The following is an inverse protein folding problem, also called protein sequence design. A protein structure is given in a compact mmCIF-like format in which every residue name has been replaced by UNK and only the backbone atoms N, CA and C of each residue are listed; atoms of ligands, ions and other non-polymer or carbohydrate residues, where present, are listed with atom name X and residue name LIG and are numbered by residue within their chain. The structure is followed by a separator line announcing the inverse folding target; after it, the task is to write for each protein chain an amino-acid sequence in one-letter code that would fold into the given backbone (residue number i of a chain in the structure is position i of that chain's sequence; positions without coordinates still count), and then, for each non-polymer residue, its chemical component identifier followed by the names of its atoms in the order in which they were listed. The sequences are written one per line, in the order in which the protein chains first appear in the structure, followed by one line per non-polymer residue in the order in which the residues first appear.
data_IF_137497212405
#
_entry.id   IF_137497212405
#
_cell.length_a   1.000
_cell.length_b   1.000
_cell.length_c   1.000
_cell.angle_alpha   90.00
_cell.angle_beta   90.00
_cell.angle_gamma   90.00
#
_symmetry.space_group_name_H-M   'P 1'
#
loop_
_entity.id
_entity.type
_entity.pdbx_description
1 polymer ?
#
# COMPACT_ATOMS: atom_id res chain seq x y z
N UNK A 1 6.64 12.06 -6.92
CA UNK A 1 6.80 11.43 -7.91
C UNK A 1 5.88 10.47 -7.58
N UNK A 2 5.58 9.60 -6.43
CA UNK A 2 4.54 8.07 -6.48
C UNK A 2 3.29 8.95 -6.65
N UNK A 3 2.99 9.84 -6.26
CA UNK A 3 1.26 10.64 -6.27
C UNK A 3 1.27 10.58 -8.16
N UNK A 4 2.23 11.73 -8.69
CA UNK A 4 2.60 12.08 -9.88
C UNK A 4 2.12 10.90 -11.23
N UNK A 5 2.61 9.66 -10.76
CA UNK A 5 2.59 8.80 -11.57
C UNK A 5 1.35 8.21 -11.24
N UNK A 6 0.86 7.91 -10.12
CA UNK A 6 -0.82 7.88 -10.17
C UNK A 6 -1.47 8.28 -11.19
N UNK A 7 -1.98 9.49 -10.95
CA UNK A 7 -2.17 10.81 -10.98
C UNK A 7 -2.20 10.72 -13.01
N UNK A 8 -1.18 10.73 -13.04
CA UNK A 8 -0.88 10.36 -14.98
C UNK A 8 -1.47 9.25 -14.97
N UNK A 9 -2.11 8.30 -14.87
CA UNK A 9 -2.53 7.32 -14.63
C UNK A 9 -4.17 7.70 -14.41
N UNK A 10 -4.69 9.07 -13.96
CA UNK A 10 -6.57 9.19 -14.09
C UNK A 10 -6.51 8.40 -12.02
N UNK A 11 -5.88 8.27 -11.26
CA UNK A 11 -5.75 8.65 -10.20
C UNK A 11 -6.39 9.62 -9.20
N UNK A 12 -7.44 9.95 -9.06
CA UNK A 12 -7.52 10.85 -7.71
C UNK A 12 -6.79 10.59 -6.37
N UNK A 13 -5.93 11.73 -6.17
CA UNK A 13 -5.43 11.50 -4.74
C UNK A 13 -6.28 11.77 -3.43
N UNK A 14 -6.24 10.78 -2.91
CA UNK A 14 -7.68 11.46 -1.29
C UNK A 14 -6.88 11.53 -0.26
N UNK A 15 -7.63 12.09 0.46
CA UNK A 15 -6.90 12.11 2.43
C UNK A 15 -7.90 11.61 3.27
N UNK A 16 -7.49 11.31 4.43
CA UNK A 16 -8.28 10.91 5.70
C UNK A 16 -7.59 11.18 6.67
N UNK A 17 -8.48 10.69 7.70
CA UNK A 17 -8.19 11.17 8.99
C UNK A 17 -6.88 9.77 9.59
N UNK A 18 -6.24 10.58 10.20
CA UNK A 18 -4.71 9.49 11.13
C UNK A 18 -5.60 9.11 12.26
N UNK A 19 -6.20 9.59 12.92
CA UNK A 19 -6.95 9.10 14.44
C UNK A 19 -7.92 8.55 13.64
N UNK A 20 -8.19 7.12 13.67
CA UNK A 20 -9.30 6.77 13.16
C UNK A 20 -10.40 5.26 13.52
N UNK A 21 -11.46 5.45 13.83
CA UNK A 21 -12.11 4.50 14.14
C UNK A 21 -11.74 2.93 13.84
N UNK A 22 -11.96 1.78 15.21
CA UNK A 22 -11.99 0.99 14.64
C UNK A 22 -12.75 0.41 13.70
N UNK A 23 -13.83 0.57 13.63
CA UNK A 23 -15.03 0.11 12.30
C UNK A 23 -14.03 0.16 10.87
N UNK A 24 -13.65 1.18 11.01
CA UNK A 24 -13.21 2.13 9.49
C UNK A 24 -11.33 1.21 9.12
N UNK A 25 -10.86 1.15 10.61
CA UNK A 25 -9.60 0.60 9.82
C UNK A 25 -9.41 -0.84 10.16
N UNK A 26 -10.83 -1.22 10.33
CA UNK A 26 -10.55 -3.18 10.70
C UNK A 26 -11.89 -3.97 9.83
N UNK A 27 -13.37 -3.21 10.54
CA UNK A 27 -14.33 -3.94 10.56
C UNK A 27 -14.88 -3.90 9.16
N UNK A 28 -15.04 -2.56 8.35
CA UNK A 28 -14.99 -2.33 6.54
C UNK A 28 -13.96 -3.30 6.12
N UNK A 29 -12.92 -3.71 6.43
CA UNK A 29 -11.85 -4.20 5.72
C UNK A 29 -11.85 -5.84 5.92
N UNK A 30 -13.14 -5.59 5.96
CA UNK A 30 -13.14 -7.86 6.37
C UNK A 30 -12.41 -8.38 8.08
N UNK A 31 -12.37 -7.07 8.74
CA UNK A 31 -11.60 -8.01 10.00
C UNK A 31 -12.01 -7.51 11.15
N UNK A 32 -13.29 -8.90 10.82
CA UNK A 32 -14.00 -8.03 12.60
C UNK A 32 -13.24 -8.96 13.77
N UNK A 33 -13.52 -8.53 15.26
CA UNK A 33 -13.36 -8.67 16.03
C UNK A 33 -13.14 -10.05 16.35
N UNK A 34 -11.83 -10.06 17.17
CA UNK A 34 -11.48 -11.36 17.57
C UNK A 34 -10.78 -11.95 15.98
N UNK A 35 -10.44 -11.42 14.77
CA UNK A 35 -10.14 -11.89 13.63
C UNK A 35 -8.59 -12.18 14.22
N UNK A 36 -7.97 -13.08 13.71
CA UNK A 36 -6.25 -13.24 13.96
C UNK A 36 -5.39 -12.37 13.59
N UNK A 37 -5.65 -12.16 12.34
CA UNK A 37 -5.22 -11.00 11.84
C UNK A 37 -5.00 -9.60 12.48
N UNK A 38 -5.69 -8.96 13.37
CA UNK A 38 -5.84 -7.78 13.90
C UNK A 38 -4.93 -8.34 15.17
N UNK A 39 -4.71 -9.45 15.70
CA UNK A 39 -3.75 -9.63 16.42
C UNK A 39 -2.47 -9.24 15.60
N UNK A 40 -2.09 -9.39 14.85
CA UNK A 40 -0.29 -9.60 14.27
C UNK A 40 -0.34 -8.07 13.85
N UNK A 41 -1.67 -6.80 14.39
CA UNK A 41 -1.23 -5.42 13.86
C UNK A 41 -1.11 -4.68 14.89
N UNK A 42 0.21 -4.57 15.77
CA UNK A 42 0.11 -4.02 17.36
C UNK A 42 0.33 -2.05 16.68
N UNK A 43 -1.61 -2.32 17.64
CA UNK A 43 -2.07 -1.19 16.80
C UNK A 43 -1.66 0.20 18.53
N UNK A 44 -1.89 1.19 17.73
CA UNK A 44 -1.79 2.69 19.10
C UNK A 44 -3.60 2.95 19.48
N UNK A 45 -4.07 2.03 20.25
CA UNK A 45 -5.21 2.54 20.53
C UNK A 45 -5.34 3.91 21.54
N UNK A 46 -6.20 4.79 21.18
CA UNK A 46 -6.19 5.91 22.25
C UNK A 46 -7.65 5.83 22.77
N UNK A 47 -8.53 5.35 22.69
CA UNK A 47 -9.61 4.94 23.13
C UNK A 47 -10.13 3.44 22.69
N UNK A 48 -10.98 2.38 23.34
CA UNK A 48 -11.53 1.44 22.99
C UNK A 48 -12.47 1.43 21.53
N UNK A 49 -12.51 2.51 20.66
CA UNK A 49 -13.11 2.77 19.56
C UNK A 49 -12.30 3.56 18.29
N UNK A 50 -10.94 4.10 19.15
CA UNK A 50 -10.30 5.10 17.97
C UNK A 50 -8.95 4.65 18.12
N UNK A 51 -8.15 4.67 17.25
CA UNK A 51 -6.77 4.56 17.24
C UNK A 51 -6.04 5.21 16.04
N UNK A 52 -5.19 5.04 16.27
CA UNK A 52 -3.75 5.49 15.09
C UNK A 52 -3.97 4.50 14.21
N UNK A 53 -4.64 4.65 12.94
CA UNK A 53 -4.81 3.75 11.62
C UNK A 53 -3.29 3.02 10.92
N UNK A 54 -3.62 1.70 11.29
CA UNK A 54 -2.32 1.10 11.28
C UNK A 54 -2.29 0.95 9.52
N UNK A 55 -3.17 1.42 8.57
CA UNK A 55 -2.94 1.24 7.33
C UNK A 55 -3.84 2.45 6.68
N UNK A 56 -3.69 3.11 5.45
CA UNK A 56 -4.78 4.07 4.57
C UNK A 56 -5.97 3.36 3.96
N UNK A 57 -5.80 2.13 4.51
CA UNK A 57 -7.26 1.45 3.56
C UNK A 57 -8.47 1.70 4.10
N UNK A 58 -8.22 2.59 5.69
CA UNK A 58 -9.85 3.15 5.77
C UNK A 58 -10.26 4.33 4.91
N UNK A 59 -9.10 5.23 4.67
CA UNK A 59 -9.66 5.97 3.69
C UNK A 59 -10.40 5.57 2.35
N UNK A 60 -9.95 4.33 2.02
CA UNK A 60 -10.84 3.19 0.83
C UNK A 60 -12.20 2.82 1.23
N UNK A 61 -12.15 2.99 2.78
CA UNK A 61 -13.62 2.43 3.34
C UNK A 61 -14.56 3.68 2.81
N UNK A 62 -13.89 4.75 3.43
CA UNK A 62 -14.51 6.36 3.55
C UNK A 62 -14.96 6.85 2.29
N UNK A 63 -13.93 6.18 1.44
CA UNK A 63 -14.22 6.89 0.04
C UNK A 63 -15.46 6.14 -0.73
N UNK A 64 -15.46 4.82 -0.31
CA UNK A 64 -16.37 4.33 -0.61
C UNK A 64 -17.96 4.41 -0.23
N UNK A 65 -17.94 4.45 1.04
CA UNK A 65 -19.08 4.83 1.93
C UNK A 65 -19.53 6.91 1.36
N UNK A 66 -18.44 7.24 0.90
CA UNK A 66 -19.20 8.69 0.38
C UNK A 66 -19.92 8.52 -0.77
N UNK A 67 -19.40 7.55 -1.47
CA UNK A 67 -19.74 7.41 -3.12
C UNK A 67 -20.89 6.87 -3.23
N UNK A 68 -21.92 7.70 -3.02
CA UNK A 68 -23.43 7.02 -3.05
C UNK A 68 -23.91 7.07 -4.62
N UNK A 69 -23.40 7.63 -5.25
CA UNK A 69 -24.13 7.45 -6.59
C UNK A 69 -23.47 6.11 -7.40
N UNK A 70 -22.73 5.39 -6.87
CA UNK A 70 -21.94 4.66 -7.30
C UNK A 70 -21.11 4.46 -8.66
N UNK A 71 -20.28 5.86 -8.39
CA UNK A 71 -19.56 5.70 -10.18
C UNK A 71 -18.23 5.48 -9.92
N UNK A 72 -17.43 5.18 -10.98
CA UNK A 72 -16.22 4.70 -10.72
C UNK A 72 -15.37 4.96 -9.71
N UNK A 73 -14.57 4.04 -8.96
CA UNK A 73 -13.81 5.23 -7.83
C UNK A 73 -12.23 4.76 -8.80
N UNK A 74 -11.69 5.44 -8.76
CA UNK A 74 -9.61 5.31 -9.06
C UNK A 74 -9.00 6.13 -8.56
N UNK A 75 -8.50 5.86 -7.14
CA UNK A 75 -7.92 6.74 -6.01
C UNK A 75 -6.82 6.20 -5.82
N UNK A 76 -5.60 7.15 -4.99
CA UNK A 76 -5.05 6.97 -4.44
C UNK A 76 -4.97 7.35 -2.69
N UNK A 77 -4.40 6.72 -1.89
CA UNK A 77 -4.04 7.45 -0.53
C UNK A 77 -2.99 7.36 0.02
N UNK A 78 -2.22 8.23 0.21
CA UNK A 78 -1.01 8.53 0.54
C UNK A 78 -0.91 9.18 2.16
N UNK A 79 -0.17 8.43 2.91
CA UNK A 79 -0.25 8.84 4.17
C UNK A 79 0.34 8.10 5.30
N UNK A 80 0.53 8.92 6.40
CA UNK A 80 1.10 8.14 7.43
C UNK A 80 0.23 7.18 8.26
N UNK A 81 0.77 6.12 8.43
CA UNK A 81 0.46 4.65 9.48
C UNK A 81 1.07 5.01 10.66
N UNK A 82 0.34 3.68 11.35
CA UNK A 82 0.90 3.59 13.11
C UNK A 82 1.05 2.42 13.08
N UNK A 83 2.22 1.87 13.84
CA UNK A 83 2.41 -0.09 14.33
C UNK A 83 3.34 0.48 15.39
N UNK A 84 3.43 -0.68 16.22
CA UNK A 84 4.00 -1.06 17.75
C UNK A 84 5.39 -1.44 17.45
N UNK A 85 5.74 -1.71 15.98
CA UNK A 85 7.23 -1.76 15.29
C UNK A 85 7.83 -1.37 15.36
N UNK A 86 9.05 -1.76 15.47
CA UNK A 86 10.44 -0.54 16.03
C UNK A 86 11.51 -1.04 15.58
N UNK A 87 12.36 -1.29 14.57
CA UNK A 87 13.67 -2.23 14.27
C UNK A 87 14.23 -0.98 13.38
N UNK A 88 14.75 -1.48 12.15
CA UNK A 88 16.39 -1.27 11.44
C UNK A 88 15.66 -1.06 10.18
N UNK A 89 14.28 -2.13 10.21
CA UNK A 89 13.21 -2.20 9.09
C UNK A 89 11.79 -1.48 8.91
N UNK A 90 11.50 -1.02 10.50
CA UNK A 90 10.33 -1.00 10.86
C UNK A 90 10.29 0.45 11.82
N UNK A 91 9.51 1.44 11.54
CA UNK A 91 9.24 2.88 12.40
C UNK A 91 7.67 2.19 13.22
N UNK A 92 7.85 2.76 14.36
CA UNK A 92 6.30 3.20 14.76
C UNK A 92 5.54 4.19 13.81
N UNK A 93 5.96 5.35 13.13
CA UNK A 93 5.48 5.78 12.28
C UNK A 93 5.82 5.43 11.03
N UNK A 94 5.78 5.23 9.90
CA UNK A 94 6.04 5.00 8.47
C UNK A 94 5.03 5.80 7.01
N UNK A 95 5.31 6.21 6.18
CA UNK A 95 4.23 6.50 4.90
C UNK A 95 3.98 5.21 4.19
N UNK A 96 2.55 5.29 3.67
CA UNK A 96 1.88 4.43 2.97
C UNK A 96 1.54 4.81 1.58
N UNK A 97 1.26 4.64 0.49
CA UNK A 97 0.31 4.81 -0.67
C UNK A 97 -0.72 3.57 -0.59
N UNK A 98 -1.59 3.42 -0.88
CA UNK A 98 -2.63 2.30 -1.48
C UNK A 98 -3.37 2.96 -2.41
N UNK A 99 -3.90 1.96 -3.23
CA UNK A 99 -4.76 2.60 -4.30
C UNK A 99 -6.00 1.90 -4.21
N UNK A 100 -7.17 1.99 -4.91
CA UNK A 100 -8.27 1.22 -5.07
C UNK A 100 -8.93 1.71 -6.52
N UNK A 101 -9.32 0.22 -6.58
CA UNK A 101 -9.94 0.85 -8.26
C UNK A 101 -11.43 0.27 -8.28
N UNK A 102 -12.27 0.58 -8.17
CA UNK A 102 -14.02 -0.01 -8.60
C UNK A 102 -14.66 0.33 -9.65
N UNK A 103 -15.12 -0.40 -10.34
CA UNK A 103 -16.13 -0.20 -10.86
C UNK A 103 -16.90 -1.44 -11.39
N UNK A 104 -18.23 -1.52 -12.43
CA UNK A 104 -18.98 -2.36 -12.68
C UNK A 104 -18.47 -3.60 -13.30
N UNK A 105 -19.14 -4.95 -13.06
CA UNK A 105 -18.37 -5.87 -13.74
C UNK A 105 -18.08 -6.00 -15.42
N UNK A 106 -19.65 -5.12 -15.26
CA UNK A 106 -19.40 -4.95 -17.15
C UNK A 106 -18.32 -3.94 -17.81
N UNK A 107 -17.66 -3.31 -16.99
CA UNK A 107 -16.33 -2.85 -17.58
C UNK A 107 -15.07 -3.82 -17.00
N UNK A 108 -15.02 -4.95 -16.55
CA UNK A 108 -14.09 -6.09 -16.63
C UNK A 108 -13.00 -5.65 -15.75
N UNK A 109 -12.90 -5.10 -14.69
CA UNK A 109 -11.66 -4.67 -14.22
C UNK A 109 -11.31 -5.75 -13.48
N UNK A 110 -9.94 -6.22 -13.73
CA UNK A 110 -9.37 -7.78 -13.70
C UNK A 110 -7.97 -7.81 -12.84
N UNK A 111 -7.67 -8.66 -12.90
CA UNK A 111 -6.19 -9.08 -12.22
C UNK A 111 -5.00 -8.33 -13.12
N UNK A 112 -5.48 -8.39 -14.90
CA UNK A 112 -4.60 -8.48 -15.83
C UNK A 112 -4.31 -6.31 -15.56
N UNK A 113 -5.76 -5.71 -15.00
CA UNK A 113 -5.31 -4.51 -15.15
C UNK A 113 -4.60 -3.68 -13.58
N UNK A 114 -4.85 -4.56 -12.43
CA UNK A 114 -3.78 -4.65 -11.64
C UNK A 114 -2.28 -5.13 -11.74
N UNK A 115 -1.81 -5.44 -12.69
CA UNK A 115 -0.96 -6.00 -13.07
C UNK A 115 -0.21 -5.11 -14.04
N UNK A 116 -0.86 -4.94 -14.77
CA UNK A 116 -0.58 -3.48 -16.07
C UNK A 116 -0.13 -1.89 -15.02
N UNK A 117 -1.22 -2.05 -14.24
CA UNK A 117 -1.07 -0.58 -13.43
C UNK A 117 0.40 -0.44 -12.30
N UNK A 118 0.64 -2.30 -12.19
CA UNK A 118 1.80 -2.19 -11.00
C UNK A 118 2.95 -2.57 -11.56
N UNK A 119 2.93 -2.67 -12.78
CA UNK A 119 3.74 -2.88 -13.95
C UNK A 119 5.04 -1.19 -13.97
N UNK A 120 3.84 -0.43 -14.45
CA UNK A 120 3.98 0.77 -15.05
C UNK A 120 4.79 1.87 -13.42
N UNK A 121 4.06 1.17 -12.46
CA UNK A 121 4.47 2.23 -11.45
C UNK A 121 5.98 1.66 -10.46
N UNK A 122 6.27 0.49 -10.93
CA UNK A 122 7.24 -0.03 -10.55
C UNK A 122 8.59 0.33 -11.51
N UNK A 123 8.27 0.06 -12.91
CA UNK A 123 9.40 0.41 -13.20
C UNK A 123 9.87 2.09 -13.68
N UNK A 124 8.11 2.77 -12.95
CA UNK A 124 8.61 4.20 -12.84
C UNK A 124 9.15 4.49 -11.98
N UNK A 125 9.24 3.81 -10.62
CA UNK A 125 9.80 4.18 -9.65
C UNK A 125 11.26 3.91 -9.04
N UNK A 126 10.96 2.09 -9.18
CA UNK A 126 12.56 1.48 -8.81
C UNK A 126 13.16 1.03 -10.18
N UNK A 127 13.08 0.77 -11.60
CA UNK A 127 13.54 0.86 -12.50
C UNK A 127 12.66 -0.03 -13.88
N UNK A 128 13.14 0.60 -14.85
CA UNK A 128 12.99 0.04 -16.33
C UNK A 128 13.08 -1.73 -16.85
N UNK A 129 13.88 -1.61 -16.13
CA UNK A 129 14.94 -3.54 -16.25
C UNK A 129 14.55 -4.19 -15.60
N UNK A 130 13.27 -4.15 -14.50
CA UNK A 130 13.27 -4.82 -13.14
C UNK A 130 12.01 -6.23 -13.88
N UNK A 131 12.36 -7.42 -13.67
CA UNK A 131 11.00 -8.37 -13.74
C UNK A 131 10.22 -8.24 -12.73
N UNK A 132 8.84 -8.20 -12.40
CA UNK A 132 8.16 -8.29 -11.17
C UNK A 132 7.26 -10.21 -11.52
N UNK A 133 7.50 -10.28 -10.27
CA UNK A 133 6.75 -11.50 -9.97
C UNK A 133 5.47 -11.76 -8.90
N UNK A 134 4.25 -12.03 -9.22
CA UNK A 134 3.31 -11.97 -8.38
C UNK A 134 3.22 -13.33 -7.71
N UNK A 135 3.21 -13.25 -6.61
CA UNK A 135 3.63 -14.70 -5.88
C UNK A 135 1.98 -14.31 -5.00
N UNK A 136 1.30 -15.49 -4.98
CA UNK A 136 -0.12 -15.50 -3.65
C UNK A 136 0.31 -15.40 -2.48
N UNK A 137 -1.01 -15.35 -2.08
CA UNK A 137 -0.63 -14.63 -0.77
C UNK A 137 -2.07 -14.45 -0.04
N UNK A 138 -2.47 -13.88 1.37
CA UNK A 138 -3.45 -13.85 2.10
C UNK A 138 -3.51 -12.73 2.49
N UNK A 139 -4.44 -11.82 2.06
CA UNK A 139 -5.22 -10.51 3.50
C UNK A 139 -6.20 -10.71 3.41
N UNK A 140 -6.86 -10.11 4.34
CA UNK A 140 -8.33 -10.45 4.82
C UNK A 140 -9.65 -9.04 4.08
N UNK A 141 -8.91 -8.63 3.14
CA UNK A 141 -9.56 -7.36 2.65
C UNK A 141 -9.20 -7.55 0.92
N UNK A 142 -8.29 -8.63 0.07
CA UNK A 142 -8.63 -9.17 -0.92
C UNK A 142 -8.71 -10.37 -1.18
N UNK A 143 -9.28 -11.11 -1.95
CA UNK A 143 -9.56 -12.40 -2.69
C UNK A 143 -9.30 -12.67 -4.43
N UNK A 144 -8.15 -13.13 -5.04
CA UNK A 144 -7.35 -13.51 -4.60
C UNK A 144 -6.41 -12.26 -4.51
N UNK A 145 -5.47 -12.82 -3.26
CA UNK A 145 -4.59 -11.78 -2.69
C UNK A 145 -3.16 -12.22 -3.77
N UNK A 146 -2.17 -10.88 -3.44
CA UNK A 146 -0.63 -11.53 -4.01
C UNK A 146 0.46 -10.21 -3.12
N UNK A 147 0.88 -10.94 -2.93
CA UNK A 147 2.78 -9.87 -3.19
C UNK A 147 3.66 -10.10 -4.13
N UNK A 148 4.14 -8.95 -4.15
CA UNK A 148 4.59 -8.41 -5.81
C UNK A 148 5.79 -8.22 -5.65
N UNK A 149 6.49 -9.35 -6.03
CA UNK A 149 8.34 -8.89 -5.70
C UNK A 149 8.78 -8.44 -7.27
N UNK A 150 10.10 -7.42 -6.70
CA UNK A 150 11.00 -7.48 -8.27
C UNK A 150 12.05 -8.24 -7.89
N UNK A 151 12.61 -7.95 -9.57
CA UNK A 151 14.29 -8.53 -9.06
C UNK A 151 14.95 -7.44 -8.55
N UNK A 152 16.25 -8.47 -7.60
CA UNK A 152 17.07 -7.50 -6.35
C UNK A 152 17.51 -6.58 -7.65
N UNK A 153 17.33 -5.49 -7.44
CA UNK A 153 18.24 -4.37 -8.15
C UNK A 153 19.66 -4.57 -7.50
N UNK A 154 20.63 -4.73 -6.48
CA UNK A 154 21.57 -4.72 -6.13
C UNK A 154 22.32 -5.71 -6.77
N UNK A 155 21.87 -7.40 -6.91
CA UNK A 155 22.07 -8.42 -7.63
C UNK A 155 21.60 -9.17 -8.55
N UNK A 156 20.69 -8.48 -9.17
CA UNK A 156 20.44 -8.96 -10.30
C UNK A 156 19.75 -10.27 -10.76
N UNK A 157 18.71 -10.88 -9.56
CA UNK A 157 18.39 -11.89 -9.17
C UNK A 157 19.29 -12.81 -8.67
N UNK A 158 20.94 -12.69 -8.62
CA UNK A 158 21.57 -13.30 -8.50
C UNK A 158 21.64 -14.07 -6.78
N UNK A 159 21.06 -13.16 -5.77
CA UNK A 159 21.26 -13.47 -4.38
C UNK A 159 22.16 -12.85 -4.00
N UNK A 160 22.08 -12.11 -2.69
CA UNK A 160 22.88 -11.26 -2.14
C UNK A 160 22.07 -10.82 -0.62
N UNK A 161 22.87 -10.16 0.31
CA UNK A 161 22.70 -10.28 1.50
C UNK A 161 20.97 -9.15 1.51
N UNK A 162 20.97 -8.48 0.50
CA UNK A 162 20.19 -7.89 0.72
C UNK A 162 18.37 -8.38 0.12
N UNK A 163 18.63 -9.50 -0.55
CA UNK A 163 17.54 -10.15 -0.80
C UNK A 163 17.26 -11.91 -0.51
N UNK A 164 18.14 -11.28 0.79
CA UNK A 164 18.16 -12.64 1.82
C UNK A 164 18.64 -14.06 1.06
N UNK A 165 19.62 -13.78 -0.67
CA UNK A 165 19.98 -15.07 -1.36
C UNK A 165 18.44 -15.11 -2.07
N UNK A 166 17.82 -14.75 -1.98
CA UNK A 166 16.58 -15.13 -2.81
C UNK A 166 16.57 -14.49 -4.50
N UNK A 167 17.16 -13.76 -4.69
CA UNK A 167 17.40 -12.94 -5.91
C UNK A 167 15.98 -12.03 -6.31
N UNK A 168 14.92 -11.51 -5.11
CA UNK A 168 13.90 -11.17 -4.82
C UNK A 168 13.47 -10.37 -3.59
N UNK A 169 12.88 -9.40 -4.15
CA UNK A 169 12.60 -7.97 -3.26
C UNK A 169 11.17 -8.00 -3.24
N UNK A 170 10.77 -8.53 -1.88
CA UNK A 170 9.12 -7.81 -2.12
C UNK A 170 9.14 -6.09 -1.90
N UNK A 171 7.95 -5.66 -2.40
CA UNK A 171 7.78 -4.28 -2.57
C UNK A 171 6.40 -3.50 -2.24
N UNK A 172 5.34 -4.29 -2.88
CA UNK A 172 3.71 -4.49 -2.53
C UNK A 172 2.91 -5.67 -1.70
N UNK A 173 1.58 -5.46 -1.29
CA UNK A 173 0.73 -6.32 -1.31
C UNK A 173 -0.37 -6.07 -2.27
N UNK A 174 -1.10 -6.78 -2.77
CA UNK A 174 -2.42 -6.18 -3.81
C UNK A 174 -3.27 -7.57 -3.95
N UNK A 175 -4.06 -7.38 -4.72
CA UNK A 175 -5.05 -8.09 -4.99
C UNK A 175 -6.87 -7.88 -5.57
N UNK A 176 -7.66 -8.98 -5.60
CA UNK A 176 -9.10 -8.19 -6.00
C UNK A 176 -9.92 -7.92 -4.76
N UNK A 177 -10.82 -6.95 -4.76
CA UNK A 177 -10.61 -6.56 -3.68
C UNK A 177 -12.38 -7.45 -2.92
N UNK A 178 -11.72 -8.09 -1.75
CA UNK A 178 -12.86 -8.98 -1.37
C UNK A 178 -14.49 -8.52 -1.44
N UNK A 179 -15.12 -9.70 -1.84
CA UNK A 179 -16.65 -9.58 -1.72
C UNK A 179 -17.53 -8.68 -0.54
N UNK A 180 -16.65 -9.55 0.68
CA UNK A 180 -17.66 -8.93 2.26
C UNK A 180 -16.84 -7.87 2.08
N UNK A 181 -15.66 -6.76 1.73
CA UNK A 181 -15.52 -5.39 1.68
C UNK A 181 -16.28 -4.34 0.85
N UNK A 182 -16.70 -4.78 -0.44
CA UNK A 182 -17.63 -4.57 -1.48
C UNK A 182 -19.03 -4.35 -0.55
N UNK A 183 -19.71 -5.77 0.04
CA UNK A 183 -21.15 -5.42 0.58
C UNK A 183 -21.03 -4.46 1.80
N UNK A 184 -20.09 -4.69 2.58
CA UNK A 184 -19.91 -4.21 3.68
C UNK A 184 -19.72 -2.33 3.69
N UNK A 185 -18.94 -1.74 2.73
CA UNK A 185 -18.68 -0.43 1.89
C UNK A 185 -19.84 0.04 0.69
N UNK A 186 -20.90 -0.95 1.24
CA UNK A 186 -22.36 -0.36 0.08
C UNK A 186 -22.49 -0.16 -1.04
N UNK A 187 -21.48 -1.82 -2.01
CA UNK A 187 -21.17 -2.14 -3.17
C UNK A 187 -21.81 -3.58 -3.16
N UNK A 188 -23.07 -3.79 -4.41
CA UNK A 188 -23.62 -5.24 -4.90
C UNK A 188 -22.15 -6.15 -5.40
N UNK A 189 -21.81 -7.19 -4.58
CA UNK A 189 -20.53 -7.43 -4.98
C UNK A 189 -20.98 -8.40 -6.66
N UNK A 190 -22.01 -8.67 -7.22
CA UNK A 190 -22.48 -9.19 -8.49
C UNK A 190 -22.59 -8.45 -9.20
N UNK A 191 -22.49 -6.89 -8.64
CA UNK A 191 -22.83 -5.85 -9.51
C UNK A 191 -21.07 -4.99 -9.66
N UNK A 192 -20.14 -5.13 -8.99
CA UNK A 192 -19.02 -4.10 -8.73
C UNK A 192 -18.23 -4.97 -8.70
N UNK A 193 -16.91 -4.63 -8.91
CA UNK A 193 -15.57 -5.63 -8.77
C UNK A 193 -14.80 -4.06 -8.77
N UNK A 194 -13.28 -4.76 -8.21
CA UNK A 194 -12.45 -4.10 -7.84
C UNK A 194 -10.79 -4.75 -7.50
N UNK A 195 -9.53 -3.83 -7.85
CA UNK A 195 -8.59 -4.71 -7.20
C UNK A 195 -8.05 -3.32 -5.77
N UNK A 196 -7.55 -3.76 -5.30
CA UNK A 196 -6.94 -2.72 -4.21
C UNK A 196 -5.34 -3.25 -4.58
N UNK A 197 -3.88 -2.23 -3.82
CA UNK A 197 -2.49 -2.16 -3.89
C UNK A 197 -2.61 -1.45 -2.56
N UNK A 198 -1.09 -1.80 -1.81
CA UNK A 198 -0.49 -0.69 -1.24
C UNK A 198 0.73 -0.96 -0.56
N UNK A 199 1.87 -0.10 -0.37
CA UNK A 199 2.97 -0.22 -0.39
C UNK A 199 3.76 0.72 0.56
N UNK A 200 4.34 0.43 1.59
CA UNK A 200 5.73 1.52 2.25
C UNK A 200 6.72 2.37 1.80
N UNK A 201 5.78 4.03 1.25
CA UNK A 201 6.54 4.61 0.81
C UNK A 201 8.67 4.95 1.55
N UNK A 202 8.39 4.74 3.03
CA UNK A 202 10.14 4.78 3.39
C UNK A 202 10.52 3.61 2.63
N UNK A 203 10.05 2.33 2.68
CA UNK A 203 10.86 0.66 2.13
C UNK A 203 10.95 1.41 0.54
N UNK A 204 10.53 1.85 -0.40
CA UNK A 204 10.23 2.25 -1.23
C UNK A 204 12.11 3.23 -1.21
N UNK A 205 11.65 4.28 -0.97
CA UNK A 205 13.16 5.54 -0.61
C UNK A 205 14.16 4.89 -0.16
N UNK A 206 14.17 3.53 1.08
CA UNK A 206 15.31 2.97 1.19
C UNK A 206 15.66 2.25 0.00
N UNK A 207 15.56 1.74 -0.44
CA UNK A 207 15.54 0.85 -1.96
C UNK A 207 16.28 1.73 -2.89
N UNK A 208 15.56 3.23 -3.16
CA UNK A 208 16.15 3.92 -4.42
C UNK A 208 17.11 4.25 -3.82
N UNK A 209 17.61 5.06 -2.77
CA UNK A 209 18.69 5.97 -1.98
C UNK A 209 19.31 5.25 -1.55
N UNK A 210 19.44 3.87 -1.25
CA UNK A 210 20.39 2.97 -0.78
C UNK A 210 20.82 3.36 0.91
N UNK A 211 19.50 3.63 1.37
CA UNK A 211 19.31 3.95 2.73
C UNK A 211 19.57 2.46 3.73
N UNK A 212 19.75 2.10 4.43
CA UNK A 212 20.53 1.03 5.29
C UNK A 212 19.05 0.48 6.51
N UNK A 213 18.67 1.84 7.05
CA UNK A 213 18.39 1.79 8.11
C UNK A 213 16.99 3.00 8.23
N UNK A 214 15.30 2.36 8.74
CA UNK A 214 14.61 3.05 8.31
C UNK A 214 14.43 4.27 9.52
N UNK A 215 15.30 3.99 10.65
CA UNK A 215 15.08 5.33 12.09
C UNK A 215 16.17 6.60 11.45
N UNK A 216 16.77 6.81 10.58
CA UNK A 216 17.29 7.45 10.12
C UNK A 216 16.66 8.82 9.27
N UNK A 217 15.49 7.95 8.36
CA UNK A 217 14.50 8.66 7.83
C UNK A 217 13.91 9.82 9.15
N UNK A 218 13.36 9.45 10.52
CA UNK A 218 13.26 10.14 11.38
C UNK A 218 13.56 10.27 12.61
N UNK A 219 15.27 10.20 12.25
CA UNK A 219 15.97 10.19 13.60
C UNK A 219 16.76 12.52 13.36
N UNK A 220 15.90 12.87 11.94
CA UNK A 220 16.24 14.36 11.47
C UNK A 220 17.78 14.56 12.08
N UNK A 221 18.59 13.86 11.62
CA UNK A 221 19.83 14.05 11.32
C UNK A 221 20.69 14.99 10.45
N UNK A 222 21.08 16.27 10.55
CA UNK A 222 21.02 17.31 9.45
C UNK A 222 22.43 16.21 8.30
N UNK A 223 23.08 15.65 9.30
CA UNK A 223 24.50 15.41 8.48
C UNK A 223 23.85 13.96 7.62
N UNK A 224 22.60 13.53 7.79
CA UNK A 224 21.89 12.42 6.78
C UNK A 224 21.18 13.10 6.28
N UNK A 225 20.62 14.40 5.99
CA UNK A 225 19.46 14.88 5.16
C UNK A 225 20.24 15.47 4.35
N UNK A 226 21.67 15.79 4.43
CA UNK A 226 22.20 16.61 3.43
C UNK A 226 22.80 15.59 2.63
N UNK A 227 22.99 14.60 2.59
CA UNK A 227 23.41 13.44 1.92
C UNK A 227 22.53 13.69 0.41
N UNK A 228 21.00 14.21 0.81
CA UNK A 228 19.95 13.81 -0.09
C UNK A 228 19.86 15.70 -0.75
N UNK A 229 20.68 16.78 -0.09
CA UNK A 229 20.66 17.82 -1.35
C UNK A 229 20.83 17.66 -2.59
N UNK A 230 19.67 17.44 -3.52
CA UNK A 230 20.02 17.58 -4.49
C UNK A 230 20.47 19.32 -4.83
N UNK A 231 21.27 19.69 -5.07
CA UNK A 231 22.32 21.11 -6.22
C UNK A 231 20.94 20.84 -7.35
N UNK A 232 19.73 21.55 -7.52
CA UNK A 232 19.12 21.26 -9.12
C UNK A 232 19.92 20.93 -10.11
N UNK A 233 19.95 20.06 -10.16
CA UNK A 233 20.84 19.92 -12.08
C UNK A 233 20.01 20.57 -12.69
N UNK A 234 20.63 21.97 -13.18
CA UNK A 234 20.00 22.54 -14.67
C UNK A 234 20.27 22.10 -15.76
#
# INVERSE_FOLDING_TARGET
QVEDIFVSMGYDVVDGPELETDEYCFERLNLPKGHPARDMQDSFYVTSEYLLRTQTSSVQARTMMANTEKTPIRMICPGKTYRRDDDATHSHQFNQIEGLVIDKKERNVSLADLKGTLEIFVRKIIGANLDLRFRPSYFPFTEPSYEVDVTCFKCGGKGCNLCKQTGWIEVLGSGIVHPNVLKMNGYDPEKYSGFAFGTGIDRLAMFRYGITDMRYLYANDVRFLKQFDRKDEE
#
